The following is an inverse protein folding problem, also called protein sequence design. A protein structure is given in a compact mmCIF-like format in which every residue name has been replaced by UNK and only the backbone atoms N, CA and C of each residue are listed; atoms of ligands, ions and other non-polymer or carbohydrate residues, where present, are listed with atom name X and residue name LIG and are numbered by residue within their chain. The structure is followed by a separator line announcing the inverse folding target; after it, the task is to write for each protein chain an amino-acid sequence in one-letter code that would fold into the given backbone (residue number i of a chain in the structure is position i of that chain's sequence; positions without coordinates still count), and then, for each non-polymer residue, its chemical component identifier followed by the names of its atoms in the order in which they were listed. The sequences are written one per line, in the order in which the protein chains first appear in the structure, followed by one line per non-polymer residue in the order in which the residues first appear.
data_IF_677109030556
#
_entry.id   IF_677109030556
#
_cell.length_a   1.000
_cell.length_b   1.000
_cell.length_c   1.000
_cell.angle_alpha   90.00
_cell.angle_beta   90.00
_cell.angle_gamma   90.00
#
_symmetry.space_group_name_H-M   'P 1'
#
loop_
_entity.id
_entity.type
_entity.pdbx_description
1 polymer ?
#
# COMPACT_ATOMS: atom_id res chain seq x y z
N UNK A 1 7.15 -12.90 -27.76
CA UNK A 1 6.65 -13.77 -27.00
C UNK A 1 5.23 -13.27 -26.67
N UNK A 2 4.54 -14.15 -27.09
CA UNK A 2 2.60 -14.06 -26.58
C UNK A 2 2.53 -14.66 -25.15
N UNK A 3 2.72 -13.92 -23.76
CA UNK A 3 1.92 -14.23 -22.74
C UNK A 3 0.65 -13.56 -22.97
N UNK A 4 -0.67 -14.06 -23.13
CA UNK A 4 -1.42 -13.24 -22.68
C UNK A 4 -1.69 -12.70 -21.33
N UNK A 5 -2.57 -11.85 -21.13
CA UNK A 5 -2.50 -10.85 -19.37
C UNK A 5 -3.22 -12.47 -18.55
N UNK A 6 -4.38 -12.95 -18.89
CA UNK A 6 -4.87 -14.35 -18.16
C UNK A 6 -3.81 -14.99 -18.13
N UNK A 7 -2.98 -15.17 -18.73
CA UNK A 7 -1.64 -16.42 -18.59
C UNK A 7 -0.36 -16.25 -17.32
N UNK A 8 -0.39 -14.76 -17.75
CA UNK A 8 0.58 -14.25 -16.76
C UNK A 8 -0.27 -13.62 -15.16
N UNK A 9 -1.37 -13.35 -14.83
CA UNK A 9 -2.33 -13.68 -13.90
C UNK A 9 -2.91 -14.76 -13.07
N UNK A 10 -2.82 -16.12 -13.57
CA UNK A 10 -2.59 -17.01 -13.46
C UNK A 10 -1.23 -18.01 -13.09
N UNK A 11 -0.43 -17.97 -13.82
CA UNK A 11 0.89 -18.22 -13.35
C UNK A 11 1.08 -17.01 -12.29
N UNK A 12 1.26 -16.22 -11.75
CA UNK A 12 1.14 -15.31 -10.83
C UNK A 12 0.62 -15.80 -9.39
N UNK A 13 -0.79 -16.15 -9.91
CA UNK A 13 -1.39 -16.34 -8.70
C UNK A 13 -1.01 -18.24 -8.05
N UNK A 14 -0.71 -19.18 -9.51
CA UNK A 14 -0.19 -20.03 -8.68
C UNK A 14 0.87 -19.89 -8.03
N UNK A 15 2.03 -19.38 -8.24
CA UNK A 15 2.99 -18.75 -7.31
C UNK A 15 3.20 -18.26 -5.91
N UNK A 16 2.41 -16.82 -6.60
CA UNK A 16 2.28 -16.16 -4.78
C UNK A 16 0.69 -15.85 -4.18
N UNK A 17 0.21 -16.69 -4.89
CA UNK A 17 -1.49 -17.25 -4.06
C UNK A 17 -2.31 -16.04 -4.23
N UNK A 18 -2.14 -14.76 -4.79
CA UNK A 18 -2.54 -13.62 -5.13
C UNK A 18 -2.45 -13.07 -6.30
N UNK A 19 -3.60 -11.83 -6.75
CA UNK A 19 -3.41 -11.00 -8.38
C UNK A 19 -2.21 -10.38 -8.29
N UNK A 20 -1.61 -9.95 -9.48
CA UNK A 20 -0.71 -9.08 -9.32
C UNK A 20 -1.61 -7.42 -8.63
N UNK A 21 -2.53 -7.55 -9.36
CA UNK A 21 -2.99 -6.18 -8.77
C UNK A 21 -2.89 -6.37 -7.35
N UNK A 22 -3.50 -6.88 -6.59
CA UNK A 22 -3.05 -7.32 -5.00
C UNK A 22 -1.79 -7.45 -4.28
N UNK A 23 -0.70 -7.79 -5.03
CA UNK A 23 0.58 -7.34 -5.00
C UNK A 23 0.81 -5.88 -4.98
N UNK A 24 0.66 -5.84 -6.15
CA UNK A 24 1.30 -3.99 -6.23
C UNK A 24 0.27 -3.17 -5.11
N UNK A 25 -0.84 -3.60 -4.91
CA UNK A 25 -1.65 -3.01 -3.89
C UNK A 25 -1.00 -2.89 -2.61
N UNK A 26 -0.56 -4.04 -2.34
CA UNK A 26 0.35 -4.58 -0.87
C UNK A 26 2.13 -3.67 -0.82
N UNK A 27 2.53 -3.79 -1.98
CA UNK A 27 3.59 -2.88 -1.64
C UNK A 27 3.51 -1.40 -1.99
N UNK A 28 2.35 -0.91 -2.31
CA UNK A 28 2.09 0.09 -1.96
C UNK A 28 1.75 0.72 -0.60
N UNK A 29 1.35 -0.05 0.36
CA UNK A 29 0.77 -0.08 1.65
C UNK A 29 1.87 -0.25 1.72
N UNK A 30 3.07 -1.15 1.97
CA UNK A 30 4.41 -1.30 2.58
C UNK A 30 4.93 0.29 2.26
N UNK A 31 4.82 0.94 1.46
CA UNK A 31 5.56 1.87 1.08
C UNK A 31 5.14 3.24 1.79
N UNK A 32 3.91 3.22 1.94
CA UNK A 32 3.19 4.33 2.87
C UNK A 32 3.19 3.79 3.74
N UNK A 33 3.65 3.03 4.52
CA UNK A 33 4.09 2.60 6.18
C UNK A 33 5.58 2.97 6.17
N UNK A 34 6.29 2.87 5.37
CA UNK A 34 8.10 3.26 5.34
C UNK A 34 7.68 4.86 5.82
N UNK A 35 7.20 5.23 4.49
CA UNK A 35 7.21 6.85 4.66
C UNK A 35 6.70 7.90 5.41
N UNK A 36 5.67 7.39 6.39
CA UNK A 36 5.06 7.67 7.38
C UNK A 36 6.35 7.32 8.83
N UNK A 37 6.43 6.42 8.79
CA UNK A 37 7.57 6.01 9.84
C UNK A 37 9.16 7.05 9.43
N UNK A 38 9.44 7.27 8.75
CA UNK A 38 10.62 8.17 8.23
C UNK A 38 10.28 9.52 8.42
N UNK A 39 8.74 9.85 8.56
CA UNK A 39 8.32 11.51 8.36
C UNK A 39 9.22 12.01 9.43
N UNK A 40 9.01 13.19 9.51
CA UNK A 40 9.54 14.40 10.57
C UNK A 40 8.17 14.70 11.60
N UNK A 41 8.04 14.93 12.65
CA UNK A 41 6.78 15.15 13.08
C UNK A 41 6.16 16.46 12.86
N UNK A 42 4.66 16.37 12.05
CA UNK A 42 4.56 17.70 11.78
C UNK A 42 4.47 17.98 10.61
N UNK A 43 5.82 17.02 9.56
CA UNK A 43 6.13 17.68 8.19
C UNK A 43 5.34 17.10 6.89
N UNK A 44 4.93 15.70 7.27
CA UNK A 44 3.93 15.01 6.28
C UNK A 44 2.48 15.15 6.68
N UNK A 45 1.38 14.74 5.74
CA UNK A 45 0.19 14.53 6.46
C UNK A 45 0.10 12.83 5.56
N UNK A 46 -0.62 12.13 5.72
CA UNK A 46 -1.34 10.67 5.68
C UNK A 46 -1.82 10.75 4.41
N UNK A 47 -2.11 12.06 3.74
CA UNK A 47 -2.67 12.01 2.13
C UNK A 47 -1.68 11.93 1.63
N UNK A 48 -0.87 13.21 1.83
CA UNK A 48 0.17 13.68 1.00
C UNK A 48 0.87 12.44 0.82
N UNK A 49 1.26 11.22 2.00
CA UNK A 49 1.93 10.79 1.79
C UNK A 49 1.62 9.45 0.74
N UNK A 50 -0.07 8.92 0.98
CA UNK A 50 -0.75 8.48 0.12
C UNK A 50 -0.64 8.27 -1.46
N UNK A 51 -0.63 9.87 -1.46
CA UNK A 51 -0.58 10.11 -2.61
C UNK A 51 0.87 9.93 -3.85
N UNK A 52 1.65 10.39 -2.92
CA UNK A 52 2.98 10.05 -3.47
C UNK A 52 3.56 8.53 -3.94
N UNK A 53 2.71 7.39 -2.90
CA UNK A 53 3.16 6.16 -2.82
C UNK A 53 1.92 5.72 -3.95
N UNK A 54 1.28 6.38 -4.45
CA UNK A 54 0.48 5.84 -5.57
C UNK A 54 -1.11 5.35 -5.23
N UNK A 55 -1.84 5.54 -4.11
CA UNK A 55 -3.03 5.03 -3.64
C UNK A 55 -4.20 6.24 -4.20
N UNK A 56 -5.12 5.18 -5.00
CA UNK A 56 -5.66 6.16 -6.23
C UNK A 56 -6.84 6.26 -5.05
N UNK A 57 -7.52 5.21 -4.33
CA UNK A 57 -8.47 5.85 -3.49
C UNK A 57 -8.88 5.87 -2.08
N UNK A 58 -8.27 7.25 -2.02
CA UNK A 58 -7.72 7.94 -0.23
C UNK A 58 -9.00 7.16 1.31
N UNK A 59 -10.52 7.29 0.47
CA UNK A 59 -11.33 6.88 0.97
C UNK A 59 -11.41 5.23 1.45
N UNK A 60 -11.00 4.70 1.39
CA UNK A 60 -10.70 3.13 1.22
C UNK A 60 -9.45 2.62 1.82
N UNK A 61 -8.48 3.12 1.59
CA UNK A 61 -7.32 3.35 2.10
C UNK A 61 -6.80 3.16 3.34
N UNK A 62 -7.04 4.05 4.22
CA UNK A 62 -7.30 3.79 5.61
C UNK A 62 -7.83 2.45 6.49
N UNK A 63 -8.90 1.93 5.86
CA UNK A 63 -9.53 0.61 6.19
C UNK A 63 -8.21 -0.59 5.72
N UNK A 64 -7.77 -0.21 4.44
CA UNK A 64 -7.36 -1.19 3.79
C UNK A 64 -5.83 -1.55 4.78
N UNK A 65 -5.10 -0.77 4.52
CA UNK A 65 -3.96 -0.07 5.96
C UNK A 65 -4.30 -1.14 7.05
N UNK A 66 -4.98 -0.67 7.47
CA UNK A 66 -5.26 -1.19 9.24
C UNK A 66 -6.08 -2.54 9.07
N UNK A 67 -6.63 -3.31 8.05
CA UNK A 67 -6.49 -4.62 7.77
C UNK A 67 -5.02 -5.42 7.31
N UNK A 68 -4.21 -4.45 7.33
CA UNK A 68 -2.89 -5.51 7.02
C UNK A 68 -2.00 -5.04 7.91
N UNK A 69 -1.84 -4.03 8.92
CA UNK A 69 -0.80 -3.41 9.32
C UNK A 69 -1.47 -3.39 11.29
N UNK A 70 -2.83 -3.37 11.21
CA UNK A 70 -3.45 -3.59 12.77
C UNK A 70 -3.89 -1.93 13.56
N UNK A 71 -3.19 -1.09 12.27
CA UNK A 71 -3.62 0.37 12.98
C UNK A 71 -4.19 0.74 11.96
N UNK A 72 -4.49 2.10 12.20
CA UNK A 72 -4.70 3.12 11.22
C UNK A 72 -3.10 4.02 10.29
N UNK A 73 -3.24 4.79 9.10
CA UNK A 73 -1.94 5.59 8.97
C UNK A 73 -1.49 6.51 9.89
N UNK A 74 -2.92 7.39 10.05
CA UNK A 74 -2.58 8.21 11.24
C UNK A 74 -1.59 8.07 12.52
N UNK A 75 -2.13 6.74 12.96
CA UNK A 75 -1.72 6.46 14.58
C UNK A 75 0.21 5.87 13.87
N UNK A 76 0.72 5.25 12.74
CA UNK A 76 1.82 5.23 12.63
C UNK A 76 2.52 6.65 12.62
N UNK A 77 1.80 7.49 11.75
CA UNK A 77 2.58 9.01 11.52
C UNK A 77 2.94 9.67 12.72
N UNK A 78 1.62 9.33 14.00
CA UNK A 78 1.81 10.05 15.55
C UNK A 78 2.57 9.20 16.14
N UNK A 79 3.32 8.22 15.78
CA UNK A 79 4.45 7.55 16.46
C UNK A 79 5.65 7.84 15.99
N UNK A 80 5.89 8.29 14.58
CA UNK A 80 7.32 9.19 13.98
C UNK A 80 7.00 9.72 14.25
N UNK A 81 5.95 11.05 14.70
CA UNK A 81 6.24 12.22 15.19
C UNK A 81 6.83 12.13 16.70
#
# INVERSE_FOLDING_TARGET
AGLSWRSLERAFRQVCGITPKTAITLCRLHRVREALQAAEPGSETVTSVAVRCGIGHLGRFPGAYRSLFGEYPSETLARAA
#
